data_IF_147919802660
#
_entry.id   IF_147919802660
#
_cell.length_a   1.000
_cell.length_b   1.000
_cell.length_c   1.000
_cell.angle_alpha   90.00
_cell.angle_beta   90.00
_cell.angle_gamma   90.00
#
_symmetry.space_group_name_H-M   'P 1'
#
loop_
_entity.id
_entity.type
_entity.pdbx_description
1 polymer ?
#
# COMPACT_ATOMS: atom_id res chain seq x y z
N UNK A 1 -3.64 -16.16 4.57
CA UNK A 1 -3.43 -15.62 3.26
C UNK A 1 -3.13 -15.93 1.77
N UNK A 2 -4.23 -16.13 0.84
CA UNK A 2 -3.35 -16.95 -0.52
C UNK A 2 -3.13 -15.59 -0.56
N UNK A 3 -1.49 -16.66 -1.54
CA UNK A 3 -1.06 -15.81 -2.37
C UNK A 3 -1.77 -15.74 -4.05
N UNK A 4 -1.76 -14.95 -4.66
CA UNK A 4 -2.09 -14.84 -5.99
C UNK A 4 -0.56 -14.62 -6.97
N UNK A 5 -0.55 -15.06 -8.32
CA UNK A 5 0.44 -14.72 -9.32
C UNK A 5 -0.28 -13.90 -9.77
N UNK A 6 0.87 -12.79 -9.94
CA UNK A 6 0.41 -11.65 -10.87
C UNK A 6 1.52 -11.61 -11.77
N UNK A 7 1.82 -10.96 -13.08
CA UNK A 7 2.73 -10.58 -14.19
C UNK A 7 2.76 -9.51 -14.43
N UNK A 8 3.43 -8.48 -14.32
CA UNK A 8 3.88 -7.15 -14.65
C UNK A 8 5.13 -6.78 -15.64
N UNK A 9 4.94 -6.02 -16.29
CA UNK A 9 6.59 -5.33 -17.18
C UNK A 9 7.09 -4.70 -15.90
N UNK A 10 7.75 -4.52 -16.02
CA UNK A 10 9.64 -4.00 -15.42
C UNK A 10 11.05 -3.22 -16.23
N UNK A 11 11.35 -2.71 -16.15
CA UNK A 11 12.72 -2.44 -16.94
C UNK A 11 14.11 -3.47 -16.44
N UNK A 12 14.93 -3.70 -17.52
CA UNK A 12 15.81 -4.35 -17.35
C UNK A 12 16.85 -4.55 -16.23
N UNK A 13 17.35 -3.23 -16.07
CA UNK A 13 17.77 -2.43 -15.01
C UNK A 13 17.43 -3.37 -13.80
N UNK A 14 15.64 -3.22 -13.40
CA UNK A 14 15.54 -3.41 -11.99
C UNK A 14 15.29 -5.33 -12.12
N UNK A 15 15.34 -5.75 -12.86
CA UNK A 15 15.18 -7.16 -12.75
C UNK A 15 16.50 -7.47 -12.65
N UNK A 16 17.80 -6.79 -12.86
CA UNK A 16 18.56 -7.40 -12.60
C UNK A 16 19.09 -7.27 -11.14
N UNK A 17 18.97 -6.09 -10.33
CA UNK A 17 19.55 -5.39 -9.23
C UNK A 17 18.40 -6.62 -8.36
N UNK A 18 17.34 -6.87 -8.49
CA UNK A 18 15.98 -8.13 -8.15
C UNK A 18 16.86 -9.55 -7.97
N UNK A 19 17.85 -9.63 -8.92
CA UNK A 19 18.36 -11.04 -9.25
C UNK A 19 19.77 -11.24 -8.61
N UNK A 20 20.49 -9.82 -8.44
CA UNK A 20 21.44 -9.99 -7.72
C UNK A 20 21.49 -10.10 -6.66
N UNK A 21 20.00 -9.14 -5.32
CA UNK A 21 19.26 -8.95 -4.09
C UNK A 21 18.98 -10.70 -4.23
N UNK A 22 18.47 -10.90 -4.45
CA UNK A 22 17.84 -12.36 -4.55
C UNK A 22 18.79 -13.59 -4.42
N UNK A 23 19.80 -13.45 -4.87
CA UNK A 23 21.36 -14.23 -4.69
C UNK A 23 22.11 -14.07 -3.68
N UNK A 24 22.28 -12.92 -3.32
CA UNK A 24 23.58 -12.44 -2.34
C UNK A 24 22.59 -12.55 -0.97
N UNK A 25 21.24 -12.46 -0.92
CA UNK A 25 20.33 -12.97 0.49
C UNK A 25 19.56 -14.26 0.54
N UNK A 26 19.98 -14.87 -0.62
CA UNK A 26 19.70 -16.09 -0.68
C UNK A 26 17.82 -16.35 -0.09
N UNK A 27 17.46 -15.30 -0.81
CA UNK A 27 15.88 -14.90 -0.70
C UNK A 27 15.09 -14.86 -2.02
N UNK A 28 13.52 -15.55 -1.83
CA UNK A 28 13.03 -15.38 -3.21
C UNK A 28 13.01 -13.90 -3.79
N UNK A 29 13.12 -13.75 -4.91
CA UNK A 29 12.78 -12.52 -5.69
C UNK A 29 11.19 -12.20 -5.62
N UNK A 30 9.67 -13.36 -5.03
CA UNK A 30 8.58 -13.24 -4.81
C UNK A 30 8.52 -12.65 -3.23
N UNK A 31 9.19 -12.92 -2.69
CA UNK A 31 9.23 -11.93 -0.88
C UNK A 31 9.64 -10.84 -0.61
N UNK A 32 10.77 -10.51 -2.00
CA UNK A 32 11.26 -9.20 -1.87
C UNK A 32 10.41 -8.22 -2.42
N UNK A 33 10.05 -8.50 -3.36
CA UNK A 33 8.89 -8.10 -4.36
C UNK A 33 7.91 -7.53 -2.96
N UNK A 34 7.06 -8.75 -2.38
CA UNK A 34 6.12 -8.58 -1.58
C UNK A 34 6.28 -7.45 -0.47
N UNK A 35 7.30 -7.59 0.13
CA UNK A 35 8.23 -6.83 1.04
C UNK A 35 8.12 -5.55 0.61
N UNK A 36 8.38 -5.31 -0.78
CA UNK A 36 8.48 -3.94 -1.11
C UNK A 36 7.58 -2.72 -1.34
N UNK A 37 6.65 -3.80 -2.05
CA UNK A 37 5.06 -2.92 -2.33
C UNK A 37 4.41 -3.13 -0.73
N UNK A 38 4.70 -3.76 -0.02
CA UNK A 38 4.09 -3.48 1.26
C UNK A 38 4.55 -2.06 1.84
N UNK A 39 6.00 -2.43 2.22
CA UNK A 39 6.90 -1.35 2.35
C UNK A 39 5.95 0.00 1.77
N UNK A 40 6.08 0.27 0.30
CA UNK A 40 5.44 1.48 -0.74
C UNK A 40 4.05 1.47 -0.15
N UNK A 41 2.84 0.75 -0.43
CA UNK A 41 1.67 1.06 0.28
C UNK A 41 1.86 1.40 1.67
N UNK A 42 2.62 1.42 2.72
CA UNK A 42 2.58 1.98 3.81
C UNK A 42 3.16 3.33 3.96
N UNK A 43 4.31 3.74 3.11
CA UNK A 43 4.44 5.37 2.67
C UNK A 43 3.36 6.08 2.23
N UNK A 44 2.41 5.08 1.05
CA UNK A 44 1.57 6.05 0.38
C UNK A 44 0.44 6.28 0.98
N UNK A 45 0.43 5.38 2.55
CA UNK A 45 -0.95 5.05 3.22
C UNK A 45 -0.81 6.93 4.27
N UNK A 46 0.73 6.91 4.28
CA UNK A 46 1.12 8.23 5.17
C UNK A 46 -0.02 9.26 4.15
N UNK A 47 0.77 9.27 2.96
CA UNK A 47 0.38 10.44 2.03
C UNK A 47 -1.11 10.76 1.60
N UNK A 48 -1.99 9.84 1.31
CA UNK A 48 -2.94 9.82 1.30
C UNK A 48 -3.83 10.01 2.53
N UNK A 49 -3.37 9.79 4.09
CA UNK A 49 -4.24 10.47 4.88
C UNK A 49 -3.83 11.75 5.32
N UNK A 50 -2.53 12.31 4.98
CA UNK A 50 -2.47 13.91 5.17
C UNK A 50 -3.21 14.19 3.69
N UNK A 51 -3.30 13.98 2.39
CA UNK A 51 -4.07 14.25 1.60
C UNK A 51 -5.70 14.34 2.46
N UNK A 52 -6.18 13.68 2.75
CA UNK A 52 -8.21 13.45 3.10
C UNK A 52 -7.79 14.40 4.56
N UNK A 53 -6.84 14.76 5.12
CA UNK A 53 -6.97 15.51 6.77
C UNK A 53 -7.30 16.99 5.83
N UNK A 54 -6.17 17.51 4.31
CA UNK A 54 -6.45 18.76 4.10
C UNK A 54 -7.78 18.86 3.66
N UNK A 55 -8.29 17.99 2.74
CA UNK A 55 -9.85 18.00 2.22
C UNK A 55 -10.84 17.80 3.48
N UNK A 56 -10.61 17.48 4.87
CA UNK A 56 -11.11 18.16 5.50
C UNK A 56 -11.12 19.66 6.42
N UNK A 57 -10.13 19.80 6.11
CA UNK A 57 -10.06 21.41 6.38
C UNK A 57 -10.01 22.29 5.37
N UNK A 58 -10.14 22.01 4.48
CA UNK A 58 -10.64 22.99 2.98
C UNK A 58 -12.33 22.79 2.69
N UNK A 59 -13.12 22.19 4.03
CA UNK A 59 -14.06 21.60 3.58
C UNK A 59 -15.12 20.80 2.29
N UNK A 60 -13.64 19.91 1.77
CA UNK A 60 -13.89 19.60 0.68
C UNK A 60 -14.48 18.15 0.37
N UNK A 61 -15.12 17.29 2.10
CA UNK A 61 -15.38 15.50 2.34
C UNK A 61 -16.47 16.53 3.52
N UNK A 62 -17.52 15.36 3.33
CA UNK A 62 -18.57 15.42 3.69
C UNK A 62 -18.58 14.64 5.02
N UNK A 63 -18.52 15.66 6.22
CA UNK A 63 -18.93 14.87 7.83
C UNK A 63 -20.30 14.22 8.14
N UNK A 64 -19.51 13.13 8.61
CA UNK A 64 -21.08 12.42 9.25
C UNK A 64 -20.97 11.92 10.49
N UNK A 65 -21.88 12.65 11.16
CA UNK A 65 -21.81 12.52 12.96
C UNK A 65 -22.32 11.55 13.00
N UNK A 66 -20.92 10.77 14.46
CA UNK A 66 -20.71 9.70 15.14
C UNK A 66 -21.99 8.78 15.17
N UNK A 67 -22.95 9.44 15.95
CA UNK A 67 -24.32 8.76 16.19
C UNK A 67 -24.62 8.24 14.87
N UNK A 68 -25.12 8.67 13.74
CA UNK A 68 -25.51 8.24 12.70
C UNK A 68 -24.48 7.18 12.09
N UNK A 69 -23.15 6.92 12.43
CA UNK A 69 -22.34 6.12 12.03
C UNK A 69 -22.52 4.84 13.00
N UNK A 70 -22.67 5.19 14.18
CA UNK A 70 -23.14 3.83 15.37
C UNK A 70 -24.23 3.05 15.46
N UNK A 71 -25.48 3.75 15.01
CA UNK A 71 -26.35 3.36 14.30
C UNK A 71 -26.68 2.84 13.36
N UNK A 72 -25.88 3.14 12.23
CA UNK A 72 -25.76 2.06 11.06
C UNK A 72 -24.73 1.10 11.33
N UNK A 73 -24.00 0.81 12.32
CA UNK A 73 -23.65 -0.65 12.38
C UNK A 73 -23.99 -1.37 13.65
N UNK A 74 -24.75 -0.58 14.43
CA UNK A 74 -25.40 -1.51 15.34
C UNK A 74 -24.72 -1.57 16.80
N UNK A 75 -23.95 -0.34 16.71
CA UNK A 75 -22.44 -0.64 17.83
C UNK A 75 -23.65 0.67 19.03
#
# INVERSE_FOLDING_TARGET
>A
MHKIRSTFTISDFIIDELNSVSEELNEKKSHIVEKALSMYFDALDEKLSDKRLRNLEDKEERLIPADEVFKELGL
#
